data_IF_241500359808
#
_entry.id   IF_241500359808
#
_cell.length_a   1.000
_cell.length_b   1.000
_cell.length_c   1.000
_cell.angle_alpha   90.00
_cell.angle_beta   90.00
_cell.angle_gamma   90.00
#
_symmetry.space_group_name_H-M   'P 1'
#
loop_
_entity.id
_entity.type
_entity.pdbx_description
1 polymer ?
#
# COMPACT_ATOMS: atom_id res chain seq x y z
N UNK A 1 -7.59 2.82 -2.77
CA UNK A 1 -6.75 2.14 -2.09
C UNK A 1 -5.56 2.74 -3.63
N UNK A 2 -4.15 2.51 -2.69
CA UNK A 2 -2.95 2.91 -3.46
C UNK A 2 -2.80 1.56 -5.03
N UNK A 3 -1.95 2.50 -5.62
CA UNK A 3 -1.43 1.78 -7.38
C UNK A 3 -0.89 0.56 -6.67
N UNK A 4 0.33 1.06 -6.14
CA UNK A 4 1.77 -0.01 -5.81
C UNK A 4 0.98 -1.68 -5.51
N UNK A 5 0.27 -1.78 -4.47
CA UNK A 5 -0.45 -2.85 -4.10
C UNK A 5 -1.94 -2.99 -4.77
N UNK A 6 -2.32 -3.21 -5.82
CA UNK A 6 -4.07 -2.59 -6.49
C UNK A 6 -4.34 -3.60 -5.66
N UNK A 7 -4.61 -4.79 -5.49
CA UNK A 7 -5.15 -6.03 -5.08
C UNK A 7 -5.28 -6.17 -3.42
N UNK A 8 -4.04 -6.03 -2.62
CA UNK A 8 -3.47 -6.90 -1.42
C UNK A 8 -3.90 -5.91 -0.45
N UNK A 9 -3.89 -4.54 -1.04
CA UNK A 9 -4.22 -3.14 0.27
C UNK A 9 -5.62 -3.88 0.60
N UNK A 10 -6.30 -3.87 -0.67
CA UNK A 10 -7.69 -3.90 -0.55
C UNK A 10 -8.31 -5.10 0.13
N UNK A 11 -7.80 -6.29 -0.24
CA UNK A 11 -8.02 -7.58 0.05
C UNK A 11 -7.78 -7.60 1.87
N UNK A 12 -6.71 -7.21 2.09
CA UNK A 12 -6.29 -6.68 3.62
C UNK A 12 -7.36 -6.44 4.34
N UNK A 13 -8.36 -5.59 4.39
CA UNK A 13 -9.05 -4.76 5.19
C UNK A 13 -10.82 -5.20 4.61
N UNK A 14 -10.88 -5.63 3.19
CA UNK A 14 -12.31 -6.15 2.83
C UNK A 14 -12.52 -7.43 3.23
N UNK A 15 -11.53 -8.62 3.53
CA UNK A 15 -11.70 -9.74 4.09
C UNK A 15 -11.71 -9.36 5.93
N UNK A 16 -11.12 -8.48 6.65
CA UNK A 16 -11.45 -8.39 8.08
C UNK A 16 -13.24 -7.54 7.85
N UNK A 17 -13.62 -6.69 7.23
CA UNK A 17 -14.80 -6.35 7.23
C UNK A 17 -16.37 -7.20 7.47
N UNK A 18 -15.54 -7.84 6.05
CA UNK A 18 -16.39 -9.19 5.36
C UNK A 18 -17.11 -9.83 6.77
N UNK A 19 -15.41 -10.69 7.41
CA UNK A 19 -15.85 -11.40 8.94
C UNK A 19 -16.30 -10.75 9.60
N UNK A 20 -16.77 -9.50 9.69
CA UNK A 20 -16.92 -8.72 10.75
C UNK A 20 -18.75 -8.58 10.46
N UNK A 21 -18.52 -8.72 9.33
CA UNK A 21 -20.34 -8.30 8.83
C UNK A 21 -20.36 -7.12 8.58
N UNK A 22 -19.19 -6.15 7.72
CA UNK A 22 -19.52 -4.87 7.01
C UNK A 22 -19.50 -5.16 5.83
N UNK A 23 -20.67 -3.90 5.19
CA UNK A 23 -20.48 -4.06 3.56
C UNK A 23 -19.01 -3.00 3.19
N UNK A 24 -18.74 -3.39 2.11
CA UNK A 24 -16.97 -2.87 1.99
C UNK A 24 -17.83 -2.38 0.32
N UNK A 25 -17.01 -0.73 0.50
CA UNK A 25 -17.42 0.06 -0.62
C UNK A 25 -15.69 0.60 -0.97
N UNK A 26 -15.86 0.03 -2.45
CA UNK A 26 -13.95 0.13 -2.14
C UNK A 26 -13.85 1.12 -4.04
N UNK A 27 -12.80 2.25 -3.60
CA UNK A 27 -12.37 3.14 -4.65
C UNK A 27 -10.91 2.77 -4.90
N UNK A 28 -10.63 1.78 -6.09
CA UNK A 28 -9.37 1.86 -6.12
C UNK A 28 -8.57 3.15 -6.73
N UNK A 29 -7.07 3.17 -7.23
CA UNK A 29 -6.37 4.06 -7.53
C UNK A 29 -6.60 4.05 -9.02
N UNK A 30 -7.16 5.80 -9.30
CA UNK A 30 -7.55 5.59 -10.80
C UNK A 30 -6.31 5.03 -11.63
N UNK A 31 -4.69 4.89 -11.28
CA UNK A 31 -3.88 4.43 -11.81
C UNK A 31 -4.20 2.90 -12.74
N UNK A 32 -4.91 2.12 -11.80
CA UNK A 32 -4.91 0.85 -12.03
C UNK A 32 -6.61 0.03 -11.65
N UNK A 33 -7.13 0.36 -12.62
CA UNK A 33 -8.49 0.24 -12.59
C UNK A 33 -9.00 -0.89 -13.06
N UNK A 34 -8.60 -1.46 -14.12
CA UNK A 34 -8.57 -2.99 -14.33
C UNK A 34 -8.43 -3.88 -13.58
N UNK A 35 -6.84 -4.23 -12.70
CA UNK A 35 -6.85 -5.01 -11.91
C UNK A 35 -8.13 -4.77 -10.80
N UNK A 36 -8.97 -3.75 -10.45
CA UNK A 36 -10.00 -3.85 -9.35
C UNK A 36 -11.03 -4.06 -10.08
N UNK A 37 -11.43 -4.11 -11.36
CA UNK A 37 -12.62 -4.95 -12.17
C UNK A 37 -12.48 -6.07 -11.97
N UNK A 38 -11.09 -6.67 -12.66
CA UNK A 38 -10.76 -8.37 -12.32
C UNK A 38 -11.14 -8.60 -10.78
N UNK A 39 -10.64 -8.41 -10.19
CA UNK A 39 -11.12 -8.85 -9.07
C UNK A 39 -12.43 -8.97 -8.33
N UNK A 40 -12.63 -7.06 -9.01
CA UNK A 40 -14.38 -7.34 -8.45
C UNK A 40 -15.34 -8.51 -9.12
N UNK A 41 -14.70 -9.17 -10.59
CA UNK A 41 -15.78 -10.10 -11.48
C UNK A 41 -15.31 -11.79 -10.28
N UNK A 42 -14.17 -11.84 -10.29
CA UNK A 42 -13.91 -13.07 -9.13
C UNK A 42 -14.50 -12.97 -7.82
N UNK A 43 -14.57 -11.72 -6.93
CA UNK A 43 -15.38 -12.15 -6.04
C UNK A 43 -16.92 -11.72 -6.49
N UNK A 44 -17.68 -11.55 -6.97
CA UNK A 44 -19.00 -11.53 -8.02
C UNK A 44 -19.13 -13.24 -8.10
N UNK A 45 -18.25 -13.75 -8.79
CA UNK A 45 -18.65 -15.38 -9.25
C UNK A 45 -18.76 -15.55 -7.44
N UNK A 46 -17.90 -15.21 -6.77
CA UNK A 46 -17.34 -16.07 -5.45
C UNK A 46 -19.07 -15.83 -4.85
N UNK A 47 -19.42 -14.78 -4.03
CA UNK A 47 -20.84 -14.10 -3.63
C UNK A 47 -21.80 -15.10 -4.48
N UNK A 48 -22.09 -15.03 -5.87
CA UNK A 48 -22.84 -16.04 -6.27
C UNK A 48 -23.06 -17.48 -6.19
N UNK A 49 -22.08 -18.31 -6.12
CA UNK A 49 -21.49 -19.46 -6.24
C UNK A 49 -22.27 -19.77 -4.68
N UNK A 50 -22.13 -18.75 -3.87
CA UNK A 50 -22.30 -19.20 -2.27
C UNK A 50 -23.45 -18.65 -1.94
N UNK A 51 -24.52 -17.97 -3.00
CA UNK A 51 -25.59 -17.58 -2.81
C UNK A 51 -25.97 -16.22 -1.34
N UNK A 52 -24.23 -15.26 -1.47
CA UNK A 52 -24.44 -14.34 -0.36
C UNK A 52 -25.09 -13.04 -0.84
N UNK A 53 -25.71 -12.32 -0.17
CA UNK A 53 -26.85 -11.07 -0.68
C UNK A 53 -25.83 -10.21 -1.39
N UNK A 54 -26.67 -9.78 -2.56
CA UNK A 54 -25.95 -8.52 -3.18
C UNK A 54 -25.74 -7.13 -2.34
N UNK A 55 -24.14 -6.38 -2.60
CA UNK A 55 -24.59 -5.34 -2.07
C UNK A 55 -23.20 -5.44 -1.23
N UNK A 56 -22.66 -6.64 -0.90
CA UNK A 56 -21.39 -6.81 0.10
C UNK A 56 -20.29 -6.60 -0.40
N UNK A 57 -20.08 -6.55 -1.45
CA UNK A 57 -18.66 -5.70 -2.16
C UNK A 57 -19.23 -5.24 -3.12
N UNK A 58 -18.90 -4.28 -2.85
CA UNK A 58 -19.34 -2.64 -4.02
C UNK A 58 -17.63 -2.24 -4.90
N UNK A 59 -17.41 -1.81 -6.17
CA UNK A 59 -16.70 -1.29 -6.89
C UNK A 59 -17.18 0.23 -7.22
N UNK A 60 -16.27 1.50 -6.95
CA UNK A 60 -16.55 2.55 -7.66
C UNK A 60 -15.30 3.03 -8.63
N UNK A 61 -15.18 2.99 -9.42
CA UNK A 61 -14.32 3.46 -10.45
C UNK A 61 -14.77 5.00 -10.90
N UNK A 62 -13.85 5.68 -10.23
CA UNK A 62 -13.38 6.86 -10.59
C UNK A 62 -12.67 7.92 -10.18
N UNK A 63 -12.02 9.36 -10.97
CA UNK A 63 -11.09 9.61 -10.46
C UNK A 63 -11.55 10.31 -8.80
N UNK A 64 -10.34 10.83 -8.73
CA UNK A 64 -9.74 10.74 -7.09
C UNK A 64 -10.38 12.52 -7.38
N UNK A 65 -10.51 13.20 -8.05
CA UNK A 65 -10.89 14.90 -7.88
C UNK A 65 -12.50 14.99 -8.37
N UNK A 66 -12.62 13.73 -8.46
CA UNK A 66 -14.43 14.11 -8.98
C UNK A 66 -15.18 13.28 -7.31
N UNK A 67 -14.51 12.10 -6.80
CA UNK A 67 -15.14 11.26 -5.98
C UNK A 67 -14.31 11.49 -4.38
N UNK A 68 -13.21 11.62 -4.67
CA UNK A 68 -12.39 11.34 -3.36
C UNK A 68 -12.69 12.32 -2.10
N UNK A 69 -13.46 13.20 -1.93
CA UNK A 69 -13.69 14.29 -1.09
C UNK A 69 -14.97 13.50 -0.34
N UNK A 70 -15.38 13.96 -1.55
CA UNK A 70 -17.31 13.50 -1.49
C UNK A 70 -17.03 12.66 -0.91
N UNK A 71 -16.51 10.68 -1.19
CA UNK A 71 -16.48 9.34 -0.23
C UNK A 71 -15.83 10.26 0.83
N UNK A 72 -14.89 10.74 1.31
CA UNK A 72 -14.31 10.90 2.72
C UNK A 72 -15.58 11.50 3.58
N UNK A 73 -15.90 12.51 3.00
CA UNK A 73 -17.50 13.69 3.84
C UNK A 73 -18.50 12.82 4.07
N UNK A 74 -18.89 12.12 3.02
CA UNK A 74 -19.79 11.23 3.46
C UNK A 74 -20.38 10.39 4.91
N UNK A 75 -21.38 10.96 5.33
CA UNK A 75 -21.33 10.66 6.88
C UNK A 75 -22.12 8.93 6.92
N UNK A 76 -22.92 8.36 5.65
CA UNK A 76 -23.03 6.90 5.51
C UNK A 76 -21.67 5.79 5.49
N UNK A 77 -20.54 6.38 5.76
CA UNK A 77 -19.64 5.73 5.39
C UNK A 77 -18.73 5.27 6.65
N UNK A 78 -19.14 4.84 8.10
CA UNK A 78 -18.65 5.12 9.02
C UNK A 78 -17.43 4.78 9.49
N UNK A 79 -16.58 3.94 8.86
CA UNK A 79 -15.56 4.16 8.80
C UNK A 79 -14.44 3.99 7.53
N UNK A 80 -13.67 4.39 7.49
CA UNK A 80 -12.99 4.92 5.80
C UNK A 80 -11.19 4.16 6.00
N UNK A 81 -11.09 3.47 5.51
CA UNK A 81 -9.79 2.71 5.22
C UNK A 81 -8.82 3.11 3.95
N UNK A 82 -7.88 3.90 4.61
CA UNK A 82 -7.35 4.59 3.34
C UNK A 82 -5.78 4.07 3.31
N UNK A 83 -5.16 4.17 1.83
CA UNK A 83 -3.75 3.56 1.90
C UNK A 83 -2.96 4.83 0.53
N UNK A 84 -2.36 5.69 0.82
CA UNK A 84 -1.61 6.64 0.09
C UNK A 84 -1.01 7.33 0.48
N UNK A 85 -0.50 8.49 -0.26
CA UNK A 85 0.19 9.28 0.00
C UNK A 85 -0.31 10.40 1.75
N UNK A 86 0.95 10.39 2.33
CA UNK A 86 0.55 11.45 3.51
C UNK A 86 -0.57 12.64 3.14
N UNK A 87 -0.23 12.94 1.91
CA UNK A 87 -0.80 14.52 1.85
C UNK A 87 -2.69 13.96 1.38
N UNK A 88 -2.67 12.47 1.10
CA UNK A 88 -4.07 11.94 0.92
C UNK A 88 -4.67 11.51 1.94
N UNK A 89 -3.46 10.85 3.28
CA UNK A 89 -4.00 10.76 4.73
C UNK A 89 -4.64 11.86 5.39
N UNK A 90 -3.87 12.93 5.18
CA UNK A 90 -4.30 14.24 6.38
C UNK A 90 -5.22 15.02 5.56
N UNK A 91 -5.34 15.06 4.25
CA UNK A 91 -7.00 15.11 3.58
C UNK A 91 -8.59 14.53 4.28
N UNK A 92 -8.22 12.74 4.20
CA UNK A 92 -8.92 12.09 4.34
C UNK A 92 -9.13 11.53 5.72
N UNK A 93 -8.36 12.21 6.77
CA UNK A 93 -8.50 11.99 8.39
C UNK A 93 -9.02 13.86 8.61
N UNK A 94 -8.92 14.48 8.13
CA UNK A 94 -9.75 15.99 8.05
C UNK A 94 -11.03 15.92 7.74
N UNK A 95 -11.47 15.43 7.10
CA UNK A 95 -12.50 15.31 6.15
C UNK A 95 -13.72 14.06 6.96
N UNK A 96 -12.84 13.38 7.12
CA UNK A 96 -13.81 12.04 7.72
C UNK A 96 -13.73 12.57 9.76
N UNK A 97 -12.68 13.26 10.25
CA UNK A 97 -12.83 13.87 11.73
C UNK A 97 -13.89 15.11 11.71
N UNK A 98 -13.99 15.47 10.68
CA UNK A 98 -15.07 16.99 10.66
C UNK A 98 -16.33 16.50 10.86
N UNK A 99 -16.92 14.94 10.60
CA UNK A 99 -18.00 14.57 10.78
C UNK A 99 -17.91 13.05 11.61
N UNK A 100 -16.99 13.10 12.50
CA UNK A 100 -16.89 12.35 13.75
C UNK A 100 -16.78 10.84 13.39
N UNK A 101 -16.25 10.13 11.94
CA UNK A 101 -15.83 9.28 11.33
C UNK A 101 -14.88 9.07 12.14
N UNK A 102 -14.76 7.80 11.18
CA UNK A 102 -13.16 6.77 12.12
C UNK A 102 -12.76 6.71 10.93
N UNK A 103 -10.99 6.80 10.64
CA UNK A 103 -10.29 6.36 10.11
C UNK A 103 -9.20 5.44 10.09
N UNK A 104 -8.49 4.03 9.32
CA UNK A 104 -7.54 3.53 9.34
C UNK A 104 -6.27 4.23 8.10
N UNK A 105 -5.06 4.49 8.62
CA UNK A 105 -4.73 5.66 7.31
C UNK A 105 -3.09 4.54 7.63
N UNK A 106 -3.11 4.19 6.48
CA UNK A 106 -1.70 3.09 5.92
C UNK A 106 -1.11 4.20 4.72
N UNK A 107 -0.03 5.33 5.08
CA UNK A 107 0.52 5.97 4.30
C UNK A 107 2.17 5.88 3.94
N UNK A 108 2.86 7.11 3.26
CA UNK A 108 4.03 6.81 3.06
C UNK A 108 5.04 6.92 4.06
N UNK A 109 6.49 5.89 3.86
CA UNK A 109 7.42 6.63 4.96
C UNK A 109 8.36 7.12 4.36
N UNK A 110 9.87 7.14 5.24
CA UNK A 110 11.43 7.06 4.70
C UNK A 110 11.90 6.29 5.60
N UNK A 111 11.75 5.45 5.37
CA UNK A 111 12.20 4.16 6.21
C UNK A 111 14.42 4.16 6.43
N UNK A 112 14.18 3.70 7.54
CA UNK A 112 15.62 3.26 7.49
C UNK A 112 16.05 2.31 7.87
N UNK A 113 17.04 1.74 7.47
CA UNK A 113 17.82 0.44 8.13
C UNK A 113 19.26 1.27 9.20
N UNK A 114 19.40 1.04 10.07
CA UNK A 114 20.79 0.71 11.11
C UNK A 114 21.08 -0.15 11.12
N UNK A 115 23.08 0.05 10.40
CA UNK A 115 23.65 -1.10 10.18
C UNK A 115 24.56 -0.83 11.56
N UNK A 116 24.60 -1.53 12.87
CA UNK A 116 25.56 -1.63 13.92
C UNK A 116 27.09 -2.05 13.91
N UNK A 117 27.84 -2.01 14.46
CA UNK A 117 29.69 -2.79 13.92
C UNK A 117 29.52 -4.29 14.58
N UNK A 118 28.23 -4.63 14.96
CA UNK A 118 27.97 -6.12 15.14
C UNK A 118 26.87 -6.60 14.41
N UNK A 119 26.63 -5.72 13.36
CA UNK A 119 25.53 -6.75 12.28
C UNK A 119 26.43 -7.52 11.21
N UNK A 120 25.64 -8.46 10.96
CA UNK A 120 26.02 -9.53 10.41
C UNK A 120 25.61 -8.78 8.84
N UNK A 121 27.03 -8.17 8.08
CA UNK A 121 26.66 -7.72 6.94
C UNK A 121 26.14 -8.66 5.71
N UNK A 122 26.36 -10.15 5.82
CA UNK A 122 26.26 -11.00 4.86
C UNK A 122 24.11 -10.94 4.93
N UNK A 123 23.96 -11.20 5.63
CA UNK A 123 22.31 -10.49 5.84
C UNK A 123 22.24 -9.31 5.57
N UNK A 124 22.41 -8.48 5.74
CA UNK A 124 22.10 -6.74 5.93
C UNK A 124 22.21 -6.58 4.34
N UNK A 125 23.32 -6.65 3.43
CA UNK A 125 23.24 -6.47 2.20
C UNK A 125 22.07 -7.13 1.25
N UNK A 126 21.85 -8.45 1.08
CA UNK A 126 20.44 -8.34 0.63
C UNK A 126 19.38 -8.08 0.76
N UNK A 127 19.40 -8.06 2.47
CA UNK A 127 18.04 -6.92 2.83
C UNK A 127 17.93 -5.53 2.74
N UNK A 128 18.89 -5.24 2.15
CA UNK A 128 19.17 -3.59 2.17
C UNK A 128 18.70 -3.40 0.85
N UNK A 129 19.02 -4.52 -0.42
CA UNK A 129 18.55 -3.96 -1.52
C UNK A 129 17.09 -4.52 -1.95
N UNK A 130 17.27 -5.41 -1.28
CA UNK A 130 15.55 -6.02 -1.56
C UNK A 130 14.27 -4.81 -1.29
N UNK A 131 14.93 -4.22 0.16
CA UNK A 131 14.08 -3.42 0.25
C UNK A 131 14.01 -1.96 -0.48
N UNK A 132 14.86 -1.77 -0.77
CA UNK A 132 15.16 -0.20 -1.61
C UNK A 132 14.53 -0.81 -3.07
N UNK A 133 15.01 -1.66 -3.61
CA UNK A 133 14.62 -2.21 -5.08
C UNK A 133 13.18 -2.99 -5.47
N UNK A 134 13.18 -3.29 -4.39
CA UNK A 134 11.68 -4.33 -4.80
C UNK A 134 10.31 -3.33 -4.88
N UNK A 135 9.49 -3.45 -5.88
CA UNK A 135 8.73 -3.22 -6.62
C UNK A 135 9.11 -1.80 -6.77
N UNK A 136 10.03 -2.02 -7.26
CA UNK A 136 10.81 -0.72 -8.36
C UNK A 136 11.00 0.77 -7.28
N UNK A 137 11.32 0.10 -5.91
CA UNK A 137 11.40 1.01 -4.79
C UNK A 137 9.83 1.86 -4.45
N UNK A 138 8.87 1.19 -5.07
CA UNK A 138 7.43 1.80 -5.01
C UNK A 138 6.79 1.35 -3.93
N UNK A 139 7.16 0.78 -2.77
CA UNK A 139 6.50 0.13 -1.07
C UNK A 139 6.41 1.47 -0.31
N UNK A 140 5.53 1.74 0.43
CA UNK A 140 5.39 2.71 2.12
C UNK A 140 6.75 1.87 2.79
N UNK A 141 7.37 0.65 2.71
CA UNK A 141 8.03 0.55 3.65
C UNK A 141 9.39 0.56 2.66
N UNK A 142 9.73 0.93 1.28
CA UNK A 142 11.33 0.72 0.37
C UNK A 142 12.32 1.78 1.87
N UNK A 143 13.10 0.68 1.84
CA UNK A 143 14.30 1.43 2.20
C UNK A 143 14.88 2.90 1.90
N UNK A 144 15.22 3.45 2.71
CA UNK A 144 15.45 5.14 1.72
C UNK A 144 17.13 5.73 2.30
N UNK A 145 17.00 5.15 3.41
CA UNK A 145 18.09 5.79 4.41
C UNK A 145 18.71 4.34 5.04
N UNK A 146 20.03 4.49 5.03
CA UNK A 146 21.16 3.58 5.78
C UNK A 146 21.73 4.39 6.78
N UNK A 147 21.33 4.03 8.31
CA UNK A 147 22.90 4.87 9.48
C UNK A 147 23.56 3.56 9.71
N UNK A 148 24.63 3.91 9.00
CA UNK A 148 25.99 2.69 9.13
C UNK A 148 27.04 3.57 10.07
N UNK A 149 27.60 2.55 11.41
CA UNK A 149 28.29 2.85 11.83
C UNK A 149 29.57 2.75 10.82
N UNK A 150 30.32 3.75 11.67
CA UNK A 150 31.73 4.76 10.66
C UNK A 150 32.59 3.38 10.63
N UNK A 151 32.62 2.58 11.48
CA UNK A 151 34.18 1.08 11.47
C UNK A 151 33.80 0.65 10.54
N UNK A 152 32.60 0.33 9.80
CA UNK A 152 32.15 -0.49 8.78
C UNK A 152 31.23 -0.06 7.92
N UNK A 153 31.50 1.61 7.75
CA UNK A 153 30.88 2.28 6.36
C UNK A 153 31.60 1.91 5.28
N UNK A 154 32.83 1.97 4.94
CA UNK A 154 33.58 1.44 3.82
C UNK A 154 33.28 0.04 3.22
N UNK A 155 33.27 -0.90 3.96
CA UNK A 155 32.64 -2.26 3.82
C UNK A 155 31.35 -1.87 3.11
N UNK A 156 30.13 -1.86 4.29
CA UNK A 156 29.41 -1.88 3.61
C UNK A 156 28.77 -0.94 2.76
N UNK A 157 29.64 0.15 1.76
CA UNK A 157 29.17 0.93 0.37
C UNK A 157 30.21 -0.13 -0.54
N UNK A 158 31.01 -0.52 -0.12
CA UNK A 158 31.59 -1.14 -1.51
C UNK A 158 30.66 -2.46 -1.87
N UNK A 159 30.75 -3.14 -0.88
CA UNK A 159 29.52 -4.11 -0.77
C UNK A 159 28.15 -4.17 -1.75
N UNK A 160 27.47 -2.96 -1.34
CA UNK A 160 26.16 -2.40 -1.60
C UNK A 160 26.15 -2.19 -3.00
N UNK A 161 27.55 -1.27 -3.22
CA UNK A 161 27.55 -0.98 -4.89
C UNK A 161 28.03 -2.27 -5.65
N UNK A 162 28.81 -2.97 -5.45
CA UNK A 162 28.94 -4.69 -6.05
C UNK A 162 27.26 -5.11 -6.40
N UNK A 163 26.29 -5.18 -5.22
CA UNK A 163 25.43 -5.83 -5.42
C UNK A 163 24.26 -5.11 -6.33
N UNK A 164 24.38 -3.37 -6.42
CA UNK A 164 23.57 -2.39 -7.24
C UNK A 164 24.17 -2.97 -8.97
N UNK A 165 25.16 -3.07 -8.85
CA UNK A 165 25.69 -3.49 -10.12
C UNK A 165 25.14 -5.04 -11.26
N UNK A 166 24.55 -5.60 -10.24
CA UNK A 166 23.92 -6.69 -10.77
C UNK A 166 22.25 -6.59 -10.77
N UNK A 167 21.86 -5.52 -10.13
CA UNK A 167 20.54 -5.15 -11.31
C UNK A 167 20.54 -4.77 -12.14
N UNK A 168 19.55 -5.80 -13.32
CA UNK A 168 19.59 -5.58 -14.15
C UNK A 168 17.72 -4.73 -14.32
N UNK A 169 17.51 -3.57 -15.02
CA UNK A 169 16.25 -3.11 -15.58
C UNK A 169 16.07 -3.21 -16.83
N UNK A 170 14.58 -3.97 -16.82
CA UNK A 170 14.17 -4.32 -18.13
C UNK A 170 13.00 -3.89 -17.91
N UNK A 171 12.43 -3.05 -19.15
CA UNK A 171 11.10 -2.46 -19.36
C UNK A 171 10.39 -4.06 -20.04
N UNK A 172 8.85 -3.87 -19.02
CA UNK A 172 8.31 -5.17 -19.55
C UNK A 172 8.31 -4.99 -20.74
N UNK A 173 7.91 -6.00 -21.33
CA UNK A 173 7.63 -6.31 -22.86
C UNK A 173 6.18 -6.25 -23.21
#
# INVERSE_FOLDING_TARGET
>A
TSFNFPVAVWAWNAMLAAVAGDVVVWKPSSKTPLTAIATQNIIRKVLIDNKVPEGVFNLVVAKSSVLGDNFAADRRIPLISVTGSTAVGKRVGRLTGERLGRVIEELGGNNAIIISQHADIDMAIPSIVFGAVGTTGQRCTSTRRLIIHESIYEEVKNRLLKAYKQLEHRIGN
#
